data_IF_945691137623
#
_entry.id   IF_945691137623
#
_cell.length_a   1.000
_cell.length_b   1.000
_cell.length_c   1.000
_cell.angle_alpha   90.00
_cell.angle_beta   90.00
_cell.angle_gamma   90.00
#
_symmetry.space_group_name_H-M   'P 1'
#
loop_
_entity.id
_entity.type
_entity.pdbx_description
1 polymer ?
#
# COMPACT_ATOMS: atom_id res chain seq x y z
N UNK A 1 63.03 -5.04 -15.59
CA UNK A 1 62.23 -6.06 -14.94
C UNK A 1 61.64 -5.22 -14.26
N UNK A 2 60.35 -4.57 -14.38
CA UNK A 2 59.93 -3.35 -13.65
C UNK A 2 60.13 -3.34 -12.44
N UNK A 3 60.48 -2.27 -11.44
CA UNK A 3 60.37 -1.52 -9.81
C UNK A 3 58.71 -1.33 -9.97
N UNK A 4 58.07 -2.14 -9.29
CA UNK A 4 56.65 -2.14 -8.93
C UNK A 4 56.87 -0.49 -8.03
N UNK A 5 56.70 0.51 -8.48
CA UNK A 5 56.74 1.90 -7.78
C UNK A 5 55.07 1.68 -7.29
N UNK A 6 55.12 1.24 -5.52
CA UNK A 6 53.75 1.88 -5.14
C UNK A 6 53.37 3.26 -5.20
N UNK A 7 52.71 3.84 -5.67
CA UNK A 7 52.38 5.01 -5.57
C UNK A 7 51.93 5.59 -4.28
N UNK A 8 52.49 6.43 -3.81
CA UNK A 8 52.90 7.69 -3.07
C UNK A 8 51.05 7.70 -1.88
N UNK A 9 51.22 6.68 -1.02
CA UNK A 9 49.60 6.92 -0.45
C UNK A 9 48.87 7.98 -0.67
N UNK A 10 47.80 8.11 -1.18
CA UNK A 10 47.14 9.32 -1.18
C UNK A 10 47.07 10.73 -0.05
N UNK A 11 47.87 11.26 0.37
CA UNK A 11 47.82 12.17 1.66
C UNK A 11 47.20 11.87 2.42
N UNK A 12 47.42 11.88 3.89
CA UNK A 12 46.35 11.12 4.34
C UNK A 12 44.82 12.38 4.97
N UNK A 13 44.98 13.29 4.65
CA UNK A 13 44.67 14.11 4.58
C UNK A 13 43.33 14.26 3.54
N UNK A 14 43.70 14.38 2.36
CA UNK A 14 42.95 14.21 1.03
C UNK A 14 42.07 12.73 1.19
N UNK A 15 42.34 11.60 1.96
CA UNK A 15 41.44 10.50 2.44
C UNK A 15 40.47 10.63 3.43
N UNK A 16 40.73 11.24 4.28
CA UNK A 16 39.93 12.13 5.34
C UNK A 16 38.78 13.05 5.11
N UNK A 17 39.53 13.74 4.37
CA UNK A 17 38.25 14.36 3.72
C UNK A 17 37.37 13.84 2.86
N UNK A 18 37.36 13.01 1.70
CA UNK A 18 36.39 11.79 0.89
C UNK A 18 36.39 11.22 1.78
N UNK A 19 36.65 10.62 3.02
CA UNK A 19 35.98 9.88 3.69
C UNK A 19 34.51 10.48 4.63
N UNK A 20 35.08 11.41 5.02
CA UNK A 20 34.08 12.77 5.51
C UNK A 20 32.35 12.88 4.36
N UNK A 21 33.06 13.19 3.77
CA UNK A 21 31.99 14.01 2.60
C UNK A 21 31.10 12.38 1.86
N UNK A 22 32.07 11.28 1.98
CA UNK A 22 31.11 10.05 1.69
C UNK A 22 29.83 9.68 2.94
N UNK A 23 30.72 9.99 3.60
CA UNK A 23 29.87 9.33 5.02
C UNK A 23 28.44 10.31 5.16
N UNK A 24 28.90 11.60 5.22
CA UNK A 24 27.83 12.51 5.10
C UNK A 24 26.76 12.42 4.28
N UNK A 25 26.98 11.89 2.62
CA UNK A 25 26.41 11.81 1.39
C UNK A 25 25.44 10.19 1.86
N UNK A 26 26.13 9.35 2.79
CA UNK A 26 25.57 8.51 3.16
C UNK A 26 24.25 8.09 3.81
N UNK A 27 24.60 8.85 5.25
CA UNK A 27 23.83 9.68 6.12
C UNK A 27 22.45 10.41 5.76
N UNK A 28 22.83 11.44 4.59
CA UNK A 28 22.06 12.28 3.90
C UNK A 28 20.46 11.36 2.77
N UNK A 29 21.46 10.57 2.33
CA UNK A 29 20.56 9.25 1.56
C UNK A 29 19.66 8.50 2.42
N UNK A 30 20.44 7.53 3.63
CA UNK A 30 19.54 7.07 4.32
C UNK A 30 18.67 8.21 5.21
N UNK A 31 18.80 8.96 5.47
CA UNK A 31 18.02 10.15 6.52
C UNK A 31 16.71 10.41 5.18
N UNK A 32 16.93 10.39 4.00
CA UNK A 32 15.72 10.74 3.01
C UNK A 32 15.44 9.38 2.48
N UNK A 33 15.91 8.09 2.62
CA UNK A 33 14.72 6.86 2.19
C UNK A 33 14.26 6.10 3.40
N UNK A 34 14.51 6.98 5.00
CA UNK A 34 13.77 6.70 6.02
C UNK A 34 12.96 7.91 6.35
N UNK A 35 12.51 9.12 5.07
CA UNK A 35 11.95 10.17 5.76
C UNK A 35 10.46 9.60 5.57
N UNK A 36 9.77 10.37 7.21
CA UNK A 36 8.23 9.83 6.75
C UNK A 36 7.63 10.50 6.05
N UNK A 37 6.66 9.84 5.67
CA UNK A 37 5.65 10.30 4.26
C UNK A 37 4.55 10.45 5.23
N UNK A 38 3.86 11.65 5.27
CA UNK A 38 2.88 12.21 5.55
C UNK A 38 1.62 11.98 4.46
N UNK A 39 0.39 11.98 5.04
CA UNK A 39 -0.85 11.66 4.64
C UNK A 39 -1.22 12.74 4.84
N UNK A 40 -1.38 13.68 3.67
CA UNK A 40 -2.10 14.86 4.09
C UNK A 40 -3.58 14.87 3.47
N UNK A 41 -4.55 13.67 2.55
CA UNK A 41 -6.14 14.18 2.71
C UNK A 41 -6.11 12.24 2.24
N UNK A 42 -7.29 12.04 2.57
CA UNK A 42 -7.75 11.10 1.90
C UNK A 42 -9.87 11.14 1.37
N UNK A 43 -9.93 9.65 0.69
CA UNK A 43 -11.25 10.29 0.16
C UNK A 43 -11.79 8.69 -0.42
N UNK A 44 -13.03 8.35 -0.18
CA UNK A 44 -13.32 6.98 -0.41
C UNK A 44 -14.69 6.89 -0.74
N UNK A 45 -15.11 5.74 -1.26
CA UNK A 45 -16.32 5.62 -1.33
C UNK A 45 -16.56 4.17 -0.79
N UNK A 46 -17.41 3.09 0.07
CA UNK A 46 -17.35 1.65 0.10
C UNK A 46 -19.24 1.91 0.26
N UNK A 47 -19.25 0.51 0.52
CA UNK A 47 -20.19 -0.50 1.14
C UNK A 47 -20.80 0.40 2.22
N UNK A 48 -22.37 0.06 2.47
CA UNK A 48 -23.24 0.82 3.85
C UNK A 48 -23.19 2.65 3.29
N UNK A 49 -23.55 2.90 2.19
CA UNK A 49 -23.16 4.52 1.99
C UNK A 49 -22.48 5.04 2.78
N UNK A 50 -20.81 4.78 2.46
CA UNK A 50 -19.90 5.67 3.04
C UNK A 50 -19.35 5.89 2.13
N UNK A 51 -19.42 7.20 2.07
CA UNK A 51 -18.60 7.93 0.77
C UNK A 51 -17.67 9.01 1.32
N UNK A 52 -17.12 8.96 2.66
CA UNK A 52 -16.37 9.86 3.22
C UNK A 52 -15.54 9.26 4.45
N UNK A 53 -14.41 9.58 4.55
CA UNK A 53 -13.64 8.93 5.99
C UNK A 53 -14.34 9.19 7.26
N UNK A 54 -15.05 10.21 7.42
CA UNK A 54 -15.76 10.16 9.01
C UNK A 54 -16.72 9.15 8.60
N UNK A 55 -17.63 9.42 7.17
CA UNK A 55 -18.69 8.18 7.18
C UNK A 55 -18.18 6.40 7.40
N UNK A 56 -17.13 6.04 6.75
CA UNK A 56 -16.93 5.27 7.02
C UNK A 56 -16.30 4.88 8.10
N UNK A 57 -15.53 5.75 9.28
CA UNK A 57 -14.88 5.72 10.56
C UNK A 57 -16.58 5.36 11.37
N UNK A 58 -17.42 6.13 11.24
CA UNK A 58 -19.15 5.42 11.66
C UNK A 58 -19.27 4.39 11.68
N UNK A 59 -19.05 3.65 10.78
CA UNK A 59 -19.46 1.90 10.30
C UNK A 59 -18.37 1.33 11.08
N UNK A 60 -17.12 1.41 11.19
CA UNK A 60 -16.36 0.43 12.34
C UNK A 60 -16.73 0.73 13.44
N UNK A 61 -16.99 2.10 13.57
CA UNK A 61 -16.69 2.16 15.37
C UNK A 61 -18.54 2.14 15.78
N UNK A 62 -19.50 1.62 15.23
CA UNK A 62 -20.56 0.79 15.18
C UNK A 62 -20.88 -0.71 15.21
N UNK A 63 -19.62 -1.04 14.59
CA UNK A 63 -19.25 -2.33 13.98
C UNK A 63 -20.56 -3.12 13.00
N UNK A 64 -20.76 -1.73 12.07
CA UNK A 64 -22.22 -1.86 11.32
C UNK A 64 -21.74 -3.06 9.71
N UNK A 65 -22.46 -4.33 9.81
CA UNK A 65 -21.76 -4.56 8.91
C UNK A 65 -22.69 -4.36 7.35
N UNK A 66 -22.21 -4.07 6.48
CA UNK A 66 -22.10 -3.11 5.42
C UNK A 66 -22.55 -4.38 4.02
N UNK A 67 -22.82 -5.40 4.83
CA UNK A 67 -22.85 -6.69 3.39
C UNK A 67 -24.35 -6.79 2.76
N UNK A 68 -24.88 -6.30 1.47
CA UNK A 68 -26.16 -6.89 1.30
C UNK A 68 -26.31 -7.84 0.45
N UNK A 69 -27.47 -8.02 -0.22
CA UNK A 69 -28.23 -8.97 -1.31
C UNK A 69 -27.40 -8.04 -2.40
N UNK A 70 -27.46 -8.63 -3.51
CA UNK A 70 -26.93 -8.42 -4.95
C UNK A 70 -27.86 -7.09 -5.04
N UNK A 71 -27.76 -5.96 -5.57
CA UNK A 71 -28.69 -4.51 -5.76
C UNK A 71 -29.51 -5.52 -7.36
N UNK A 72 -30.54 -5.01 -6.82
CA UNK A 72 -31.35 -5.65 -8.43
C UNK A 72 -31.14 -4.92 -9.90
N UNK A 73 -30.75 -3.80 -9.76
CA UNK A 73 -29.90 -2.91 -10.59
C UNK A 73 -28.53 -3.47 -11.17
N UNK A 74 -27.78 -4.99 -10.67
CA UNK A 74 -26.67 -5.18 -10.81
C UNK A 74 -26.84 -6.12 -12.39
N UNK A 75 -27.67 -7.32 -11.44
CA UNK A 75 -27.76 -8.57 -11.84
C UNK A 75 -29.06 -9.15 -11.16
N UNK A 76 -29.19 -10.36 -12.23
CA UNK A 76 -30.13 -11.44 -11.32
C UNK A 76 -29.75 -12.44 -10.72
N UNK A 77 -29.60 -11.97 -9.58
CA UNK A 77 -28.90 -12.96 -8.31
C UNK A 77 -29.36 -14.38 -7.97
N UNK A 78 -30.90 -14.47 -8.30
CA UNK A 78 -31.40 -15.82 -8.27
C UNK A 78 -30.87 -16.69 -9.69
N UNK A 79 -30.45 -16.09 -11.31
CA UNK A 79 -30.40 -16.90 -11.99
C UNK A 79 -28.72 -17.14 -11.79
N UNK A 80 -28.02 -16.79 -10.96
CA UNK A 80 -26.65 -17.42 -10.67
C UNK A 80 -26.28 -18.16 -9.65
N UNK A 81 -27.35 -18.01 -8.63
CA UNK A 81 -27.53 -18.43 -6.86
C UNK A 81 -27.31 -20.26 -7.28
N UNK A 82 -26.10 -21.12 -6.61
CA UNK A 82 -26.49 -22.49 -6.12
C UNK A 82 -25.68 -22.61 -4.92
N UNK A 83 -26.27 -23.27 -4.03
CA UNK A 83 -25.62 -23.59 -2.76
C UNK A 83 -24.43 -24.54 -2.57
N UNK A 84 -24.11 -25.52 -3.56
CA UNK A 84 -23.44 -26.17 -4.19
C UNK A 84 -22.04 -25.59 -4.62
N UNK A 85 -20.66 -25.66 -3.92
CA UNK A 85 -19.84 -24.61 -4.27
C UNK A 85 -19.17 -25.42 -5.58
N UNK A 86 -19.15 -26.73 -5.95
CA UNK A 86 -18.78 -27.20 -7.35
C UNK A 86 -19.53 -26.70 -8.67
N UNK A 87 -20.99 -26.30 -8.43
CA UNK A 87 -22.14 -26.28 -9.86
C UNK A 87 -21.29 -25.55 -10.64
N UNK A 88 -21.01 -25.51 -11.73
CA UNK A 88 -20.47 -25.31 -12.86
C UNK A 88 -21.22 -23.91 -13.30
N UNK A 89 -20.65 -22.67 -12.86
CA UNK A 89 -20.51 -21.29 -13.70
C UNK A 89 -21.62 -20.75 -12.72
N UNK A 90 -21.93 -21.16 -11.13
CA UNK A 90 -22.94 -20.44 -10.25
C UNK A 90 -21.97 -19.83 -9.45
N UNK A 91 -22.54 -19.12 -8.31
CA UNK A 91 -22.20 -18.78 -7.38
C UNK A 91 -23.23 -18.93 -6.30
N UNK A 92 -21.86 -19.51 -4.90
CA UNK A 92 -22.51 -20.15 -3.61
C UNK A 92 -23.00 -18.84 -2.57
N UNK A 93 -22.78 -17.69 -2.87
CA UNK A 93 -23.89 -17.30 -2.13
C UNK A 93 -24.29 -16.01 -2.91
N UNK A 94 -25.48 -15.25 -2.27
CA UNK A 94 -26.29 -13.65 -2.78
C UNK A 94 -25.92 -12.59 -2.44
N UNK A 95 -24.85 -12.90 -1.31
CA UNK A 95 -24.64 -11.38 -0.59
C UNK A 95 -22.97 -10.86 -0.80
N UNK A 96 -22.80 -9.67 -1.01
CA UNK A 96 -21.72 -8.57 -0.80
C UNK A 96 -21.88 -7.70 -0.75
N UNK A 97 -20.46 -6.74 -0.47
CA UNK A 97 -20.64 -5.37 -0.13
C UNK A 97 -20.90 -4.19 -1.69
N UNK A 98 -21.73 -3.43 -1.72
CA UNK A 98 -21.94 -2.89 -3.11
C UNK A 98 -21.64 -1.35 -2.67
N UNK A 99 -21.11 -0.93 -4.11
CA UNK A 99 -21.40 0.98 -4.06
C UNK A 99 -23.16 0.88 -4.42
N UNK A 100 -23.90 1.29 -3.56
CA UNK A 100 -24.99 1.81 -3.91
C UNK A 100 -25.68 3.32 -3.87
#
# INVERSE_FOLDING_TARGET
MDRYTNPEPPDAQRLLKALREARTRIETLEGSRRAPLAIVGMGCRFPGGADSPEAFWRLLQHGTDAITEVPKDRWDKDAYYDPDPAAPGKICTRSGGFLT
#
